data_IF_216370812731
#
_entry.id   IF_216370812731
#
_cell.length_a   1.000
_cell.length_b   1.000
_cell.length_c   1.000
_cell.angle_alpha   90.00
_cell.angle_beta   90.00
_cell.angle_gamma   90.00
#
_symmetry.space_group_name_H-M   'P 1'
#
loop_
_entity.id
_entity.type
_entity.pdbx_description
1 polymer ?
#
# COMPACT_ATOMS: atom_id res chain seq x y z
N UNK A 1 0.98 27.23 -16.58
CA UNK A 1 2.58 27.01 -14.96
C UNK A 1 2.11 26.54 -13.83
N UNK A 2 0.89 26.77 -12.93
CA UNK A 2 0.30 26.11 -11.78
C UNK A 2 0.12 24.35 -12.20
N UNK A 3 -0.68 24.25 -13.05
CA UNK A 3 -0.90 22.80 -13.63
C UNK A 3 0.32 21.95 -13.69
N UNK A 4 1.43 22.12 -14.63
CA UNK A 4 2.31 21.85 -14.87
C UNK A 4 3.19 21.27 -13.82
N UNK A 5 2.94 22.51 -12.73
CA UNK A 5 3.84 22.45 -11.34
C UNK A 5 3.42 21.41 -10.70
N UNK A 6 2.31 21.54 -10.59
CA UNK A 6 1.36 20.33 -9.44
C UNK A 6 1.32 19.12 -10.10
N UNK A 7 1.51 18.88 -11.62
CA UNK A 7 1.44 17.39 -12.28
C UNK A 7 2.72 17.21 -12.23
N UNK A 8 3.51 17.45 -12.18
CA UNK A 8 5.07 17.37 -11.78
C UNK A 8 5.51 17.01 -10.68
N UNK A 9 5.27 17.81 -9.49
CA UNK A 9 5.94 17.78 -8.23
C UNK A 9 4.93 16.06 -8.07
N UNK A 10 3.68 15.85 -8.21
CA UNK A 10 2.43 15.33 -7.74
C UNK A 10 3.61 13.40 -8.29
N UNK A 11 3.97 13.74 -9.82
CA UNK A 11 4.44 12.65 -10.29
C UNK A 11 5.79 12.21 -9.98
N UNK A 12 6.70 13.52 -9.25
CA UNK A 12 7.65 12.90 -8.80
C UNK A 12 7.61 12.53 -7.56
N UNK A 13 7.03 12.90 -6.68
CA UNK A 13 6.71 12.19 -5.09
C UNK A 13 6.06 10.49 -5.20
N UNK A 14 5.27 10.60 -6.40
CA UNK A 14 4.61 9.09 -6.59
C UNK A 14 5.65 7.78 -7.37
N UNK A 15 6.37 8.17 -8.19
CA UNK A 15 7.66 7.85 -8.65
C UNK A 15 8.87 7.42 -7.46
N UNK A 16 8.74 8.32 -6.71
CA UNK A 16 9.95 8.54 -5.79
C UNK A 16 9.42 7.21 -4.70
N UNK A 17 7.84 7.10 -4.45
CA UNK A 17 7.48 6.17 -3.34
C UNK A 17 7.49 4.55 -4.05
N UNK A 18 6.91 4.98 -5.57
CA UNK A 18 6.98 3.65 -6.09
C UNK A 18 8.60 3.10 -6.58
N UNK A 19 9.36 4.04 -6.50
CA UNK A 19 10.75 2.81 -7.22
C UNK A 19 11.50 2.71 -5.97
N UNK A 20 11.57 3.25 -4.89
CA UNK A 20 11.98 3.33 -3.71
C UNK A 20 12.23 1.50 -2.94
N UNK A 21 11.33 0.88 -3.06
CA UNK A 21 11.49 -0.87 -3.61
C UNK A 21 12.53 -1.02 -4.39
N UNK A 22 12.95 -0.42 -5.29
CA UNK A 22 14.24 -0.84 -6.34
C UNK A 22 15.38 -0.11 -6.13
N UNK A 23 15.14 1.28 -6.04
CA UNK A 23 16.46 2.30 -5.48
C UNK A 23 16.92 2.00 -4.58
N UNK A 24 16.08 1.84 -3.08
CA UNK A 24 16.45 1.57 -1.79
C UNK A 24 16.06 2.67 -1.32
N UNK A 25 15.93 2.87 0.50
CA UNK A 25 15.46 3.86 0.85
C UNK A 25 16.63 5.17 1.52
N UNK A 26 17.90 4.87 1.29
CA UNK A 26 19.31 5.74 1.99
C UNK A 26 20.24 5.17 1.37
N UNK A 27 20.52 3.70 0.82
CA UNK A 27 21.52 2.92 0.75
C UNK A 27 21.24 2.35 -0.60
N UNK A 28 21.97 2.88 -1.48
CA UNK A 28 21.93 2.15 -3.16
C UNK A 28 21.79 0.83 -3.56
N UNK A 29 20.57 0.33 -3.80
CA UNK A 29 20.70 -0.87 -4.31
C UNK A 29 20.70 -0.86 -6.05
N UNK A 30 20.14 -0.28 -6.24
CA UNK A 30 20.08 -0.58 -8.19
C UNK A 30 19.57 1.15 -8.79
N UNK A 31 19.80 2.52 -8.01
CA UNK A 31 19.66 3.66 -8.47
C UNK A 31 20.30 4.20 -9.65
N UNK A 32 19.93 4.53 -11.14
CA UNK A 32 20.90 5.01 -11.85
C UNK A 32 21.83 5.78 -11.70
N UNK A 33 21.15 6.88 -10.67
CA UNK A 33 22.20 8.42 -10.44
C UNK A 33 21.98 8.01 -8.50
N UNK A 34 23.75 8.07 -8.09
CA UNK A 34 23.97 8.29 -6.77
C UNK A 34 24.08 9.63 -5.69
N UNK A 35 23.21 10.57 -6.05
CA UNK A 35 23.81 11.95 -5.33
C UNK A 35 24.38 11.59 -4.34
N UNK A 36 25.24 12.10 -3.77
CA UNK A 36 26.28 11.99 -2.76
C UNK A 36 26.65 10.36 -2.08
N UNK A 37 26.31 9.16 -2.82
CA UNK A 37 26.28 7.86 -2.43
C UNK A 37 24.92 7.31 -1.44
N UNK A 38 23.77 8.31 -1.82
CA UNK A 38 22.64 8.14 -1.38
C UNK A 38 21.59 7.23 -2.92
N UNK A 39 20.73 6.63 -2.37
CA UNK A 39 19.75 6.22 -3.09
C UNK A 39 18.86 7.52 -3.74
N UNK A 40 18.67 7.38 -5.38
CA UNK A 40 18.21 8.69 -5.62
C UNK A 40 16.23 8.88 -5.21
N UNK A 41 15.76 7.94 -4.54
CA UNK A 41 14.96 8.11 -3.66
C UNK A 41 13.91 9.36 -2.93
N UNK A 42 15.16 9.36 -2.12
CA UNK A 42 15.05 10.74 -1.18
C UNK A 42 14.90 12.08 -2.33
N UNK A 43 15.97 12.11 -2.81
CA UNK A 43 15.68 13.42 -3.73
C UNK A 43 14.78 13.73 -4.34
N UNK A 44 14.16 12.20 -5.14
CA UNK A 44 12.73 12.52 -5.75
C UNK A 44 11.64 12.89 -5.20
N UNK A 45 11.40 12.73 -4.19
CA UNK A 45 10.53 12.52 -2.65
C UNK A 45 10.81 13.69 -2.44
N UNK A 46 11.43 14.72 -2.14
CA UNK A 46 12.26 16.04 -1.68
C UNK A 46 12.04 16.66 -2.89
N UNK A 47 12.45 16.53 -4.17
CA UNK A 47 11.83 17.26 -5.29
C UNK A 47 10.65 17.45 -5.33
N UNK A 48 9.64 16.30 -5.48
CA UNK A 48 8.74 16.80 -5.63
C UNK A 48 7.67 17.23 -4.53
N UNK A 49 8.36 16.54 -3.03
CA UNK A 49 7.58 17.83 -1.63
C UNK A 49 7.92 19.37 -2.21
N UNK A 50 8.92 19.78 -2.68
CA UNK A 50 9.06 21.39 -2.77
C UNK A 50 8.81 21.65 -4.25
N UNK A 51 8.36 21.26 -4.81
CA UNK A 51 7.20 21.85 -6.11
C UNK A 51 5.81 21.68 -5.58
N UNK A 52 5.43 20.91 -4.54
CA UNK A 52 4.12 21.20 -4.08
C UNK A 52 4.05 22.05 -2.78
N UNK A 53 5.03 22.02 -2.36
CA UNK A 53 5.29 23.61 -1.47
C UNK A 53 5.25 25.16 -1.80
N UNK A 54 6.35 24.96 -3.66
CA UNK A 54 5.98 25.81 -3.94
C UNK A 54 4.79 26.12 -4.67
N UNK A 55 3.94 25.23 -5.47
CA UNK A 55 2.82 25.05 -5.95
C UNK A 55 1.68 25.99 -4.33
N UNK A 56 1.75 25.70 -3.38
CA UNK A 56 1.01 25.75 -1.97
C UNK A 56 1.08 26.97 -1.78
N UNK A 57 2.57 27.38 -1.73
CA UNK A 57 2.72 29.09 -0.84
C UNK A 57 2.62 29.81 -2.41
N UNK A 58 2.31 29.42 -3.91
CA UNK A 58 1.77 30.46 -4.75
C UNK A 58 0.79 30.65 -4.77
N UNK A 59 -0.27 29.38 -5.05
CA UNK A 59 -1.43 29.12 -4.89
C UNK A 59 -2.13 30.45 -2.94
N UNK A 60 -1.52 30.25 -1.95
CA UNK A 60 -1.75 31.16 -1.06
C UNK A 60 -1.40 32.63 -1.37
N UNK A 61 -0.45 32.70 -1.89
CA UNK A 61 -0.19 34.04 -2.02
C UNK A 61 -1.21 34.88 -3.41
N UNK A 62 -1.38 33.87 -4.55
CA UNK A 62 -2.34 34.74 -5.58
C UNK A 62 -3.90 34.60 -4.49
N UNK A 63 -4.22 33.72 -3.88
CA UNK A 63 -5.55 33.34 -3.16
C UNK A 63 -5.37 34.78 -2.09
N UNK A 64 -4.71 35.43 -1.43
CA UNK A 64 -4.51 36.46 -0.57
C UNK A 64 -4.30 37.70 -1.68
N UNK A 65 -4.12 37.96 -3.02
CA UNK A 65 -4.05 38.84 -3.95
C UNK A 65 -5.88 39.12 -4.74
N UNK A 66 -6.53 38.05 -4.70
CA UNK A 66 -7.89 37.92 -5.53
C UNK A 66 -7.73 37.52 -6.65
N UNK A 67 -6.68 37.00 -7.23
CA UNK A 67 -6.06 36.23 -8.41
C UNK A 67 -6.92 35.03 -8.52
N UNK A 68 -6.93 34.55 -9.60
CA UNK A 68 -7.77 33.55 -10.00
C UNK A 68 -7.13 32.05 -9.93
N UNK A 69 -7.32 31.29 -8.76
CA UNK A 69 -6.41 30.17 -8.26
C UNK A 69 -7.11 29.05 -8.94
N UNK A 70 -6.07 28.14 -8.95
CA UNK A 70 -6.28 26.92 -9.44
C UNK A 70 -7.14 25.74 -8.34
N UNK A 71 -6.70 26.26 -6.86
CA UNK A 71 -7.30 25.29 -5.66
C UNK A 71 -7.50 26.43 -4.67
N UNK A 72 -8.40 26.56 -4.39
CA UNK A 72 -8.78 27.86 -3.17
C UNK A 72 -8.65 26.61 -1.94
N UNK A 73 -7.73 27.26 -1.51
CA UNK A 73 -7.10 26.68 -0.04
C UNK A 73 -8.25 26.76 0.62
N UNK A 74 -9.30 27.95 0.82
CA UNK A 74 -10.62 27.19 1.78
C UNK A 74 -11.38 25.76 1.27
N UNK A 75 -11.18 25.63 0.70
CA UNK A 75 -11.62 24.11 0.41
C UNK A 75 -11.23 23.38 1.40
N UNK A 76 -9.94 23.41 1.65
CA UNK A 76 -9.58 21.99 2.41
C UNK A 76 -10.04 22.79 4.43
N UNK A 77 -10.12 23.86 4.30
CA UNK A 77 -11.21 23.89 5.53
C UNK A 77 -12.55 23.42 5.55
N UNK A 78 -13.54 23.29 4.78
CA UNK A 78 -14.46 22.07 4.94
C UNK A 78 -14.01 20.60 5.37
N UNK A 79 -14.91 20.71 6.59
CA UNK A 79 -14.57 18.90 7.22
C UNK A 79 -14.48 17.99 6.46
N UNK A 80 -16.00 18.14 5.37
CA UNK A 80 -16.36 16.67 4.87
C UNK A 80 -15.50 16.31 4.01
N UNK A 81 -14.82 17.09 2.65
CA UNK A 81 -13.85 17.38 1.85
C UNK A 81 -12.75 16.73 2.50
N UNK A 82 -12.25 17.32 3.76
CA UNK A 82 -10.92 16.91 4.19
C UNK A 82 -11.05 15.52 4.86
N UNK A 83 -12.30 15.17 5.25
CA UNK A 83 -12.40 13.96 5.92
C UNK A 83 -12.18 12.92 5.12
N UNK A 84 -13.34 13.39 3.59
CA UNK A 84 -13.32 12.19 2.12
C UNK A 84 -11.52 12.12 1.95
N UNK A 85 -10.57 13.30 1.82
CA UNK A 85 -9.48 12.75 0.90
C UNK A 85 -8.63 11.98 1.70
N UNK A 86 -8.65 12.31 3.15
CA UNK A 86 -7.57 11.26 3.94
C UNK A 86 -7.92 10.26 4.11
N UNK A 87 -9.87 9.46 4.61
CA UNK A 87 -10.00 8.30 4.10
C UNK A 87 -9.68 7.72 2.72
N UNK A 88 -9.64 8.68 1.71
CA UNK A 88 -9.36 8.18 0.25
C UNK A 88 -8.05 7.29 -0.04
N UNK A 89 -7.27 8.57 0.81
CA UNK A 89 -5.79 8.27 0.67
C UNK A 89 -5.28 6.92 1.76
N UNK A 90 -5.70 6.91 2.96
CA UNK A 90 -5.74 5.72 3.42
C UNK A 90 -6.44 4.59 3.45
N UNK A 91 -7.58 4.78 2.29
CA UNK A 91 -8.17 3.24 1.85
C UNK A 91 -6.74 2.85 0.79
N UNK A 92 -6.61 3.75 0.14
CA UNK A 92 -5.77 3.45 -1.27
C UNK A 92 -4.52 3.07 -0.54
N UNK A 93 -3.60 3.40 0.46
CA UNK A 93 -2.66 3.10 0.88
C UNK A 93 -2.49 1.43 1.59
N UNK A 94 -3.95 1.41 2.42
CA UNK A 94 -4.04 -0.28 3.05
C UNK A 94 -4.24 -0.98 1.07
N UNK A 95 -5.32 -0.59 0.38
CA UNK A 95 -5.58 -1.49 -0.56
C UNK A 95 -4.14 -1.84 -1.32
N UNK A 96 -3.56 -1.11 -1.76
CA UNK A 96 -2.54 -1.32 -2.71
C UNK A 96 -1.45 -1.71 -2.15
N UNK A 97 -1.06 -1.48 -0.66
CA UNK A 97 -0.27 -1.95 -0.06
C UNK A 97 -0.91 -3.86 0.26
N UNK A 98 -1.97 -4.27 0.66
CA UNK A 98 -2.24 -5.42 0.62
C UNK A 98 -2.37 -6.11 -0.55
N UNK A 99 -2.85 -5.84 -1.30
CA UNK A 99 -2.52 -5.84 -2.91
C UNK A 99 -0.74 -6.58 -3.32
N UNK A 100 -0.13 -5.50 -2.90
CA UNK A 100 1.46 -5.99 -3.12
C UNK A 100 1.66 -7.12 -2.42
N UNK A 101 1.23 -7.42 -1.02
CA UNK A 101 1.55 -8.56 -0.13
C UNK A 101 0.90 -9.74 -0.49
N UNK A 102 -0.03 -10.08 -1.59
CA UNK A 102 -1.04 -10.71 -1.74
C UNK A 102 -0.42 -10.97 -2.90
N UNK A 103 0.05 -10.39 -3.98
CA UNK A 103 0.69 -10.69 -5.17
C UNK A 103 2.25 -11.24 -4.85
N UNK A 104 3.39 -10.84 -3.96
CA UNK A 104 3.88 -11.53 -3.69
C UNK A 104 3.48 -12.67 -2.89
N UNK A 105 3.17 -13.48 -1.80
CA UNK A 105 2.56 -14.48 -1.23
C UNK A 105 2.34 -15.14 -2.69
N UNK A 106 1.01 -15.16 -3.18
CA UNK A 106 1.02 -16.15 -4.75
C UNK A 106 2.12 -16.43 -5.35
N UNK A 107 2.95 -15.67 -5.46
CA UNK A 107 3.90 -15.74 -6.74
C UNK A 107 5.22 -16.62 -6.23
N UNK A 108 5.51 -16.15 -4.69
CA UNK A 108 7.07 -16.72 -4.03
C UNK A 108 6.73 -17.58 -3.44
N UNK A 109 5.43 -17.89 -2.74
CA UNK A 109 5.01 -18.51 -1.82
C UNK A 109 4.54 -19.90 -2.07
N UNK A 110 3.67 -19.67 -3.06
CA UNK A 110 2.47 -20.73 -3.79
C UNK A 110 3.23 -20.54 -4.89
N UNK A 111 4.21 -20.12 -5.93
CA UNK A 111 4.54 -20.33 -6.97
C UNK A 111 3.74 -20.17 -8.03
N UNK A 112 2.59 -19.29 -7.83
CA UNK A 112 2.06 -19.05 -8.82
C UNK A 112 2.66 -18.09 -9.86
N UNK A 113 2.11 -18.47 -11.35
CA UNK A 113 2.50 -18.00 -12.67
C UNK A 113 1.88 -16.46 -12.31
N UNK A 114 2.15 -15.72 -13.01
CA UNK A 114 1.28 -13.87 -13.41
C UNK A 114 -0.07 -14.17 -13.49
N UNK A 115 -0.26 -15.13 -14.48
CA UNK A 115 -1.54 -15.03 -15.06
C UNK A 115 -2.42 -16.07 -14.17
N UNK A 116 -2.04 -16.89 -13.33
CA UNK A 116 -2.80 -17.76 -12.22
C UNK A 116 -3.03 -16.82 -11.18
N UNK A 117 -2.05 -15.51 -10.94
CA UNK A 117 -2.40 -14.80 -9.61
C UNK A 117 -3.25 -13.90 -10.24
N UNK A 118 -3.39 -13.43 -11.10
CA UNK A 118 -4.36 -12.77 -11.53
C UNK A 118 -5.70 -13.44 -11.33
N UNK A 119 -5.96 -15.03 -11.58
CA UNK A 119 -7.50 -15.61 -12.17
C UNK A 119 -8.04 -15.41 -10.04
N UNK A 120 -6.06 -15.69 -9.22
CA UNK A 120 -6.87 -16.27 -8.13
C UNK A 120 -7.44 -14.67 -7.06
N UNK A 121 -7.45 -13.58 -8.03
CA UNK A 121 -7.70 -11.86 -7.90
C UNK A 121 -9.40 -11.84 -8.52
N UNK A 122 -10.17 -12.89 -8.95
CA UNK A 122 -10.75 -12.87 -9.86
C UNK A 122 -11.91 -12.39 -8.66
N UNK A 123 -12.49 -13.24 -7.73
CA UNK A 123 -13.09 -13.05 -6.48
C UNK A 123 -12.96 -10.91 -5.12
N UNK A 124 -11.89 -11.36 -5.83
CA UNK A 124 -11.86 -9.63 -5.20
C UNK A 124 -12.76 -8.47 -6.42
N UNK A 125 -12.12 -8.31 -7.44
CA UNK A 125 -12.97 -7.95 -8.63
C UNK A 125 -14.49 -7.88 -8.68
N UNK A 126 -14.75 -8.82 -8.48
CA UNK A 126 -16.54 -9.45 -8.28
C UNK A 126 -16.96 -8.67 -7.24
N UNK A 127 -16.26 -9.05 -5.87
CA UNK A 127 -16.88 -8.45 -5.12
C UNK A 127 -16.86 -6.74 -5.07
N UNK A 128 -15.84 -6.17 -5.61
CA UNK A 128 -15.45 -4.64 -5.85
C UNK A 128 -16.43 -4.49 -6.62
N UNK A 129 -16.75 -5.14 -7.80
CA UNK A 129 -17.88 -4.84 -9.07
C UNK A 129 -19.50 -5.04 -7.60
N UNK A 130 -19.43 -6.20 -7.61
CA UNK A 130 -21.00 -6.22 -6.55
C UNK A 130 -20.81 -4.85 -5.92
N UNK A 131 -20.01 -4.49 -5.01
CA UNK A 131 -20.32 -3.21 -3.94
C UNK A 131 -20.33 -2.00 -4.61
N UNK A 132 -19.58 -1.75 -5.50
CA UNK A 132 -20.04 -0.48 -6.68
C UNK A 132 -21.18 -0.30 -6.84
N UNK A 133 -22.16 -1.81 -7.44
CA UNK A 133 -23.77 -1.63 -7.76
C UNK A 133 -24.47 -1.54 -6.61
N UNK A 134 -24.40 -2.04 -5.17
CA UNK A 134 -25.01 -1.97 -4.39
C UNK A 134 -24.72 -0.85 -3.84
N UNK A 135 -24.11 -0.15 -4.02
CA UNK A 135 -23.19 1.32 -3.43
C UNK A 135 -24.51 2.25 -3.57
N UNK A 136 -25.65 2.50 -4.67
CA UNK A 136 -26.58 3.66 -4.78
C UNK A 136 -27.76 3.31 -4.00
N UNK A 137 -27.90 1.99 -3.67
CA UNK A 137 -28.84 1.45 -3.46
C UNK A 137 -28.88 1.97 -1.31
N UNK A 138 -27.29 1.23 -1.12
CA UNK A 138 -26.94 1.55 0.16
C UNK A 138 -27.05 2.92 0.69
N UNK A 139 -26.43 3.85 -0.25
CA UNK A 139 -26.44 5.37 -0.10
C UNK A 139 -27.81 5.62 0.34
N UNK A 140 -28.44 5.33 -0.09
CA UNK A 140 -30.34 5.87 0.12
C UNK A 140 -30.82 5.63 1.41
N UNK A 141 -30.01 4.25 2.39
CA UNK A 141 -30.41 3.39 3.49
C UNK A 141 -29.65 3.97 4.77
N UNK A 142 -28.46 3.95 4.08
CA UNK A 142 -26.94 4.12 5.01
C UNK A 142 -26.54 5.30 5.00
N UNK A 143 -25.75 6.17 5.77
CA UNK A 143 -25.29 7.78 6.04
C UNK A 143 -23.97 7.26 5.41
N UNK A 144 -23.18 8.46 4.78
CA UNK A 144 -21.95 8.25 4.20
C UNK A 144 -20.44 8.04 4.89
N UNK A 145 -21.28 8.26 6.79
CA UNK A 145 -20.22 8.34 7.39
C UNK A 145 -20.72 6.40 7.86
N UNK A 146 -21.85 5.80 7.89
CA UNK A 146 -21.86 4.56 7.81
C UNK A 146 -21.20 3.65 7.06
N UNK A 147 -21.25 4.24 5.68
CA UNK A 147 -21.09 3.36 4.78
C UNK A 147 -19.45 3.51 4.51
N UNK A 148 -18.66 4.57 5.15
CA UNK A 148 -17.29 4.28 5.33
C UNK A 148 -16.89 3.50 6.00
N UNK A 149 -17.66 3.84 7.49
CA UNK A 149 -16.71 3.16 8.27
C UNK A 149 -17.20 1.02 8.31
N UNK A 150 -17.74 0.67 7.05
CA UNK A 150 -18.53 -0.72 7.03
C UNK A 150 -17.25 -0.91 6.09
N UNK A 151 -17.01 -0.06 5.00
CA UNK A 151 -15.79 -0.38 4.00
C UNK A 151 -14.12 -0.50 4.83
N UNK A 152 -14.35 0.34 5.51
CA UNK A 152 -13.07 0.62 6.66
C UNK A 152 -12.58 -0.61 7.51
N UNK A 153 -13.95 -0.86 7.88
CA UNK A 153 -13.86 -2.61 8.77
C UNK A 153 -13.63 -3.76 7.89
N UNK A 154 -14.35 -3.93 6.72
CA UNK A 154 -14.18 -4.93 5.79
C UNK A 154 -12.71 -4.75 5.38
N UNK A 155 -11.97 -3.59 4.67
CA UNK A 155 -10.83 -3.72 4.67
C UNK A 155 -9.78 -3.89 5.99
N UNK A 156 -10.49 -3.61 7.43
CA UNK A 156 -9.33 -3.58 8.11
C UNK A 156 -9.53 -5.48 8.80
N UNK A 157 -10.66 -6.15 8.38
CA UNK A 157 -11.08 -7.38 8.36
C UNK A 157 -10.14 -8.16 7.33
N UNK A 158 -10.27 -7.47 6.22
CA UNK A 158 -9.41 -8.27 5.04
C UNK A 158 -7.89 -8.53 5.48
N UNK A 159 -7.16 -7.46 5.98
CA UNK A 159 -6.08 -7.42 6.76
C UNK A 159 -5.74 -8.07 7.93
N UNK A 160 -6.65 -8.53 8.46
CA UNK A 160 -6.98 -9.79 9.68
C UNK A 160 -7.13 -10.84 9.36
N UNK A 161 -8.21 -11.19 8.46
CA UNK A 161 -7.85 -12.37 7.71
C UNK A 161 -6.41 -12.98 7.29
N UNK A 162 -6.10 -12.03 6.10
CA UNK A 162 -4.71 -12.20 5.90
C UNK A 162 -3.45 -12.27 6.97
N UNK A 163 -3.29 -11.86 8.05
CA UNK A 163 -2.37 -11.34 9.09
C UNK A 163 -2.60 -13.08 9.65
N UNK A 164 -4.30 -13.90 10.10
CA UNK A 164 -4.39 -15.30 10.32
C UNK A 164 -3.78 -16.19 9.84
N UNK A 165 -4.42 -15.92 7.96
CA UNK A 165 -4.34 -16.43 7.52
C UNK A 165 -2.86 -17.36 6.30
N UNK A 166 -1.52 -16.70 6.90
CA UNK A 166 -0.43 -16.32 6.35
C UNK A 166 0.08 -17.93 7.07
N UNK A 167 -0.24 -19.05 6.84
CA UNK A 167 0.22 -20.51 6.85
C UNK A 167 0.71 -21.43 6.26
N UNK A 168 1.93 -22.73 6.04
CA UNK A 168 2.15 -23.33 5.24
C UNK A 168 1.07 -23.78 4.30
N UNK A 169 -0.18 -24.07 5.24
CA UNK A 169 -1.46 -24.90 4.35
C UNK A 169 -2.89 -24.35 4.74
N UNK A 170 -3.05 -23.27 4.16
CA UNK A 170 -4.50 -22.27 3.79
C UNK A 170 -4.96 -22.79 2.58
N UNK A 171 -5.71 -24.14 3.38
CA UNK A 171 -7.06 -24.40 2.13
C UNK A 171 -7.26 -23.08 1.45
N UNK A 172 -7.79 -23.24 0.21
CA UNK A 172 -8.60 -22.04 -0.48
C UNK A 172 -9.28 -21.35 0.20
N UNK A 173 -9.82 -21.20 1.15
CA UNK A 173 -10.80 -20.41 1.68
C UNK A 173 -10.95 -19.22 2.84
N UNK A 174 -9.89 -19.05 3.49
CA UNK A 174 -9.26 -18.16 3.95
C UNK A 174 -9.34 -16.62 2.89
N UNK A 175 -8.24 -17.32 2.13
CA UNK A 175 -7.83 -16.42 1.59
C UNK A 175 -8.82 -16.32 0.19
N UNK A 176 -9.59 -16.63 -0.29
CA UNK A 176 -11.16 -15.99 -0.74
C UNK A 176 -11.73 -15.02 -0.10
N UNK A 177 -11.80 -15.43 1.21
CA UNK A 177 -12.94 -14.11 2.31
C UNK A 177 -12.44 -13.52 2.06
N UNK A 178 -10.97 -13.15 2.27
CA UNK A 178 -9.95 -11.87 2.44
C UNK A 178 -9.78 -11.00 1.07
N UNK A 179 -9.73 -11.89 -0.12
CA UNK A 179 -9.87 -11.00 -1.60
C UNK A 179 -11.58 -10.52 -1.71
N UNK A 180 -12.47 -11.27 -1.01
CA UNK A 180 -13.61 -10.95 -1.51
C UNK A 180 -13.98 -9.52 -0.44
N UNK A 181 -13.17 -10.02 0.74
CA UNK A 181 -13.25 -8.29 1.74
C UNK A 181 -12.73 -7.18 0.97
N UNK A 182 -11.75 -7.71 0.78
CA UNK A 182 -11.10 -6.64 -0.03
C UNK A 182 -11.45 -5.96 -0.72
N UNK A 183 -12.20 -6.90 -1.81
CA UNK A 183 -12.83 -6.28 -2.96
C UNK A 183 -14.51 -5.41 -2.63
N UNK A 184 -14.59 -5.99 -1.93
CA UNK A 184 -15.88 -5.32 -0.78
C UNK A 184 -16.10 -3.84 -0.33
N UNK A 185 -14.39 -3.78 0.01
CA UNK A 185 -14.30 -2.56 0.76
C UNK A 185 -13.89 -1.22 0.11
N UNK A 186 -13.31 -1.43 -1.17
CA UNK A 186 -12.65 -1.05 -2.49
C UNK A 186 -13.88 -0.28 -3.28
N UNK A 187 -14.99 -1.35 -3.26
CA UNK A 187 -16.34 -0.70 -4.46
C UNK A 187 -17.37 0.29 -3.36
N UNK A 188 -16.94 -0.23 -2.31
CA UNK A 188 -17.90 0.52 -1.40
C UNK A 188 -17.48 2.00 -1.38
N UNK A 189 -15.79 1.76 -0.80
CA UNK A 189 -15.02 3.30 -0.43
C UNK A 189 -15.21 3.91 -1.38
N UNK A 190 -14.42 3.45 -2.64
CA UNK A 190 -14.13 4.30 -3.87
C UNK A 190 -15.52 4.93 -4.34
N UNK A 191 -16.60 4.51 -4.41
CA UNK A 191 -17.91 5.23 -4.16
C UNK A 191 -18.31 6.21 -3.38
N UNK A 192 -18.56 5.77 -2.69
CA UNK A 192 -18.32 7.11 -1.13
C UNK A 192 -17.77 7.84 -0.95
N UNK A 193 -16.56 7.96 -1.04
CA UNK A 193 -15.39 9.19 -0.88
C UNK A 193 -15.46 10.06 -1.62
N UNK A 194 -15.67 9.06 -3.05
CA UNK A 194 -15.56 10.08 -4.27
C UNK A 194 -17.36 10.64 -4.23
N UNK A 195 -18.27 10.25 -3.91
CA UNK A 195 -19.82 11.03 -3.48
C UNK A 195 -19.50 11.80 -3.05
N UNK A 196 -18.83 11.54 -1.57
CA UNK A 196 -18.94 12.95 -0.49
C UNK A 196 -18.03 13.95 -0.72
N UNK A 197 -16.92 13.73 -1.47
CA UNK A 197 -15.87 14.80 -2.20
C UNK A 197 -16.20 16.11 -3.28
N UNK A 198 -17.05 15.33 -4.04
CA UNK A 198 -17.62 15.97 -4.93
C UNK A 198 -18.98 16.88 -4.20
N UNK A 199 -19.70 16.03 -3.30
CA UNK A 199 -20.84 16.26 -2.42
C UNK A 199 -20.60 17.92 -2.14
N UNK A 200 -19.24 17.83 -1.20
CA UNK A 200 -18.53 18.97 -0.39
C UNK A 200 -18.31 20.39 -0.75
N UNK A 201 -18.80 20.48 -2.43
CA UNK A 201 -18.40 21.76 -2.92
C UNK A 201 -19.59 22.38 -4.30
N UNK A 202 -19.27 23.84 -4.56
CA UNK A 202 -20.06 23.87 -5.42
C UNK A 202 -19.79 23.38 -6.89
N UNK A 203 -20.83 23.64 -7.59
CA UNK A 203 -20.22 22.78 -9.37
C UNK A 203 -19.24 23.89 -9.95
N UNK A 204 -18.98 24.81 -9.70
CA UNK A 204 -17.73 25.46 -10.21
C UNK A 204 -16.70 25.21 -9.86
N UNK A 205 -16.73 24.61 -8.82
CA UNK A 205 -15.51 23.84 -7.78
C UNK A 205 -15.17 22.57 -7.94
N UNK A 206 -16.05 21.85 -8.78
CA UNK A 206 -16.40 20.43 -8.75
C UNK A 206 -15.25 19.83 -9.77
N UNK A 207 -14.87 20.37 -10.85
CA UNK A 207 -13.65 20.04 -11.35
C UNK A 207 -12.06 20.40 -10.36
N UNK A 208 -11.80 21.10 -10.03
CA UNK A 208 -11.15 21.43 -8.92
C UNK A 208 -10.63 20.14 -8.25
N UNK A 209 -12.09 20.33 -6.79
CA UNK A 209 -12.09 18.60 -6.10
C UNK A 209 -11.77 17.15 -6.73
N UNK A 210 -12.22 17.05 -7.83
CA UNK A 210 -11.26 15.64 -8.85
C UNK A 210 -10.15 15.75 -8.67
N UNK A 211 -9.63 17.04 -9.40
CA UNK A 211 -8.30 16.57 -9.28
C UNK A 211 -7.48 16.46 -8.20
N UNK A 212 -7.98 17.16 -6.99
CA UNK A 212 -7.58 16.89 -5.19
C UNK A 212 -7.85 15.46 -5.11
N UNK A 213 -9.01 15.07 -5.27
CA UNK A 213 -9.02 13.37 -4.92
C UNK A 213 -8.27 12.55 -6.12
N UNK A 214 -7.97 12.54 -6.93
CA UNK A 214 -7.20 11.66 -7.43
C UNK A 214 -5.95 12.02 -6.76
N UNK A 215 -5.73 13.10 -6.82
CA UNK A 215 -3.76 13.57 -5.94
C UNK A 215 -4.26 12.49 -4.68
N UNK A 216 -5.25 12.76 -3.62
CA UNK A 216 -4.79 11.96 -2.42
C UNK A 216 -5.32 10.64 -2.72
N UNK A 217 -5.77 10.20 -3.62
CA UNK A 217 -5.59 8.73 -4.36
C UNK A 217 -4.28 8.11 -4.70
N UNK A 218 -3.56 9.21 -5.95
CA UNK A 218 -2.36 8.58 -5.94
C UNK A 218 -1.47 8.41 -4.89
N UNK A 219 -1.67 9.63 -4.62
CA UNK A 219 -0.36 9.40 -2.87
C UNK A 219 -1.09 8.27 -2.37
N UNK A 220 -2.28 7.65 -2.05
CA UNK A 220 -2.11 6.41 -1.13
C UNK A 220 -1.99 5.52 -2.07
N UNK A 221 -1.75 5.21 -3.62
CA UNK A 221 -1.23 3.90 -3.98
C UNK A 221 -0.17 3.88 -4.31
N UNK A 222 0.77 5.31 -3.66
CA UNK A 222 2.10 4.64 -3.83
C UNK A 222 3.10 4.81 -2.72
N UNK A 223 1.77 5.97 -1.55
CA UNK A 223 2.53 5.25 -0.17
C UNK A 223 1.62 3.60 0.23
N UNK A 224 1.36 2.87 -0.10
CA UNK A 224 0.88 1.70 0.19
C UNK A 224 1.85 0.69 0.06
N UNK A 225 2.69 0.27 -1.20
CA UNK A 225 3.97 -0.35 -1.41
C UNK A 225 4.89 0.03 -0.98
N UNK A 226 5.44 1.03 -0.64
CA UNK A 226 6.03 1.84 0.07
C UNK A 226 6.37 1.44 1.49
N UNK A 227 5.38 1.61 1.86
CA UNK A 227 5.45 1.84 3.29
C UNK A 227 5.04 -0.15 3.62
N UNK A 228 3.92 -0.53 3.39
CA UNK A 228 4.03 -2.31 3.33
C UNK A 228 5.06 -3.05 2.70
N UNK A 229 5.43 -2.91 1.73
CA UNK A 229 6.50 -3.38 1.13
C UNK A 229 8.07 -3.00 1.84
N UNK A 230 8.45 -1.99 2.35
CA UNK A 230 9.28 -1.89 3.00
C UNK A 230 9.26 -2.87 4.11
N UNK A 231 7.96 -3.21 4.90
CA UNK A 231 7.95 -3.72 6.23
C UNK A 231 7.97 -5.09 5.92
N UNK A 232 7.43 -5.45 4.66
CA UNK A 232 7.58 -6.75 4.41
C UNK A 232 8.93 -7.52 4.10
N UNK A 233 9.82 -6.65 3.14
CA UNK A 233 11.11 -7.01 2.41
C UNK A 233 12.36 -6.32 4.01
N UNK A 234 11.98 -5.61 4.67
CA UNK A 234 12.73 -5.69 6.29
C UNK A 234 12.78 -6.66 6.90
N UNK A 235 11.22 -7.11 6.85
CA UNK A 235 10.95 -8.28 8.10
C UNK A 235 11.39 -9.19 7.57
N UNK A 236 11.53 -9.82 6.49
CA UNK A 236 11.95 -10.80 5.80
C UNK A 236 13.43 -11.09 6.16
N UNK A 237 14.01 -10.11 6.10
CA UNK A 237 16.03 -9.75 6.34
C UNK A 237 15.89 -10.24 8.00
N UNK A 238 15.35 -9.21 9.24
CA UNK A 238 14.88 -9.78 10.28
C UNK A 238 14.82 -11.04 10.28
N UNK A 239 13.70 -11.50 9.87
CA UNK A 239 13.39 -12.95 10.49
C UNK A 239 14.36 -13.67 10.12
N UNK A 240 14.46 -13.67 9.23
CA UNK A 240 15.85 -14.78 9.16
C UNK A 240 16.78 -14.58 9.65
N UNK A 241 17.51 -13.88 9.59
CA UNK A 241 18.63 -13.53 10.73
C UNK A 241 18.62 -14.07 12.36
N UNK A 242 16.98 -13.47 12.90
CA UNK A 242 16.55 -14.03 13.87
C UNK A 242 16.54 -16.13 14.17
N UNK A 243 16.00 -16.22 13.01
CA UNK A 243 15.88 -17.28 12.66
C UNK A 243 16.40 -18.46 12.57
N UNK A 244 17.92 -17.87 11.63
CA UNK A 244 19.12 -18.97 11.44
C UNK A 244 20.13 -18.42 12.66
N UNK A 245 20.10 -17.55 13.46
CA UNK A 245 20.94 -17.26 15.29
C UNK A 245 20.30 -18.21 15.50
N UNK A 246 18.70 -18.89 15.57
CA UNK A 246 18.20 -19.01 17.05
C UNK A 246 18.15 -20.48 16.24
N UNK A 247 18.44 -21.01 15.47
CA UNK A 247 18.33 -22.29 14.65
C UNK A 247 19.82 -23.01 15.09
N UNK A 248 19.88 -24.14 16.13
CA UNK A 248 21.18 -25.19 16.99
C UNK A 248 21.32 -25.78 15.82
N UNK A 249 20.35 -26.58 14.84
CA UNK A 249 20.84 -27.51 14.12
C UNK A 249 21.56 -27.16 12.74
N UNK A 250 21.85 -25.77 12.64
CA UNK A 250 22.96 -25.27 11.67
C UNK A 250 24.33 -25.16 11.88
N UNK A 251 25.38 -25.44 11.14
CA UNK A 251 26.76 -25.50 11.62
C UNK A 251 27.49 -23.67 11.96
N UNK A 252 28.00 -23.38 12.70
CA UNK A 252 28.37 -22.25 12.97
C UNK A 252 29.08 -21.63 11.90
N UNK A 253 29.83 -22.14 10.89
CA UNK A 253 30.28 -21.36 9.64
C UNK A 253 28.79 -20.97 8.45
N UNK A 254 27.97 -22.03 8.13
CA UNK A 254 26.81 -21.50 7.64
C UNK A 254 26.20 -20.38 8.44
N UNK A 255 26.07 -20.42 9.52
CA UNK A 255 25.11 -19.18 10.03
C UNK A 255 25.89 -17.76 9.91
N UNK A 256 27.17 -17.92 9.87
CA UNK A 256 28.25 -16.71 9.47
C UNK A 256 28.01 -16.42 7.86
N UNK A 257 28.05 -17.46 7.33
CA UNK A 257 27.72 -17.19 5.75
C UNK A 257 26.53 -17.26 5.45
N UNK A 258 25.56 -17.62 6.53
CA UNK A 258 24.36 -16.90 5.79
C UNK A 258 23.75 -15.17 6.54
N UNK A 259 24.58 -14.91 7.45
CA UNK A 259 24.22 -13.63 7.93
C UNK A 259 24.83 -12.66 7.09
N UNK A 260 25.86 -12.60 6.49
CA UNK A 260 27.10 -12.02 5.79
C UNK A 260 25.99 -11.63 3.98
N UNK A 261 25.85 -12.51 3.88
CA UNK A 261 24.83 -12.67 2.98
C UNK A 261 23.13 -12.41 2.98
N UNK A 262 22.50 -12.64 3.70
CA UNK A 262 21.26 -12.18 3.84
C UNK A 262 21.08 -10.54 4.10
N UNK A 263 21.90 -9.71 4.96
CA UNK A 263 21.90 -8.87 5.23
C UNK A 263 22.43 -7.94 3.27
N UNK A 264 22.79 -8.40 2.87
CA UNK A 264 23.21 -7.72 1.54
C UNK A 264 22.40 -7.58 0.52
N UNK A 265 21.31 -9.53 -0.37
CA UNK A 265 20.42 -8.83 -1.43
C UNK A 265 20.31 -10.65 -1.50
N UNK A 266 19.04 -10.76 -0.35
CA UNK A 266 18.00 -11.74 -0.28
C UNK A 266 16.81 -10.84 -0.60
N UNK A 267 16.37 -10.56 -2.43
CA UNK A 267 15.06 -10.09 -3.19
C UNK A 267 13.71 -11.11 -2.79
N UNK A 268 12.80 -11.14 -2.29
CA UNK A 268 11.95 -11.93 -2.49
C UNK A 268 11.82 -12.37 -3.79
N UNK A 269 12.43 -13.49 -3.92
CA UNK A 269 12.44 -14.67 -4.67
C UNK A 269 11.72 -16.26 -4.65
N UNK A 270 10.95 -16.60 -5.34
CA UNK A 270 10.05 -18.46 -5.77
C UNK A 270 11.31 -18.95 -4.81
N UNK A 271 10.26 -19.75 -4.42
CA UNK A 271 11.00 -21.36 -3.96
C UNK A 271 12.05 -22.18 -4.74
N UNK A 272 11.86 -21.92 -5.95
CA UNK A 272 12.51 -22.44 -7.06
C UNK A 272 13.84 -21.55 -7.29
N UNK A 273 14.22 -20.15 -7.13
CA UNK A 273 14.84 -19.39 -7.27
C UNK A 273 15.97 -19.01 -5.99
N UNK A 274 15.21 -19.59 -4.81
CA UNK A 274 15.64 -19.25 -3.77
C UNK A 274 16.65 -21.16 -3.49
N UNK A 275 16.02 -22.19 -4.06
CA UNK A 275 16.89 -23.13 -4.07
C UNK A 275 18.05 -23.02 -4.85
N UNK A 276 18.02 -22.79 -5.98
CA UNK A 276 18.77 -22.07 -6.74
C UNK A 276 20.51 -20.84 -5.86
N UNK A 277 19.32 -19.96 -5.64
CA UNK A 277 20.49 -19.17 -4.42
C UNK A 277 21.08 -19.73 -3.80
N UNK A 278 20.23 -20.70 -2.58
CA UNK A 278 21.21 -21.89 -1.74
C UNK A 278 22.01 -22.70 -2.37
N UNK A 279 22.09 -22.85 -3.50
CA UNK A 279 22.84 -24.50 -3.93
C UNK A 279 24.67 -23.42 -4.81
N UNK A 280 24.13 -22.07 -4.76
CA UNK A 280 24.99 -21.30 -4.97
C UNK A 280 25.58 -20.84 -3.57
N UNK A 281 25.56 -21.32 -2.36
CA UNK A 281 26.08 -20.78 -1.36
C UNK A 281 26.77 -22.08 -0.90
N UNK A 282 27.46 -23.22 -1.90
CA UNK A 282 28.33 -24.29 -1.42
C UNK A 282 28.06 -25.05 -0.24
N UNK A 283 27.07 -24.80 0.22
CA UNK A 283 26.42 -25.14 1.37
C UNK A 283 26.44 -27.11 1.33
N UNK A 284 26.35 -27.73 2.66
CA UNK A 284 25.94 -29.09 2.45
C UNK A 284 24.68 -29.26 2.51
N UNK A 285 24.24 -30.63 1.47
CA UNK A 285 22.95 -30.48 1.56
C UNK A 285 21.72 -30.67 2.56
N UNK A 286 22.15 -30.86 3.64
CA UNK A 286 21.28 -30.96 4.55
C UNK A 286 20.99 -29.85 5.78
N UNK A 287 22.01 -29.04 5.29
CA UNK A 287 21.80 -27.46 5.66
C UNK A 287 20.95 -26.58 4.79
N UNK A 288 21.38 -27.02 3.53
CA UNK A 288 20.86 -26.20 2.29
C UNK A 288 19.26 -26.44 2.46
N UNK A 289 18.66 -27.18 2.68
CA UNK A 289 17.17 -27.97 3.07
C UNK A 289 16.43 -27.19 4.31
N UNK A 290 17.54 -27.09 5.69
CA UNK A 290 16.82 -26.30 6.44
C UNK A 290 16.99 -24.45 6.57
N UNK A 291 18.03 -24.12 5.54
CA UNK A 291 18.20 -22.80 5.08
C UNK A 291 16.64 -22.52 4.32
N UNK A 292 16.16 -23.13 3.02
CA UNK A 292 14.83 -23.08 2.78
C UNK A 292 14.19 -22.95 3.56
N UNK A 293 13.88 -23.74 4.25
CA UNK A 293 12.50 -23.86 5.01
C UNK A 293 12.63 -22.80 6.01
N UNK A 294 13.78 -22.30 6.59
CA UNK A 294 13.60 -21.31 7.82
C UNK A 294 13.21 -19.49 6.70
N UNK A 295 13.86 -19.93 5.15
CA UNK A 295 13.74 -18.55 4.33
C UNK A 295 12.05 -18.09 4.14
N UNK A 296 11.29 -19.87 3.71
CA UNK A 296 9.91 -20.01 3.72
C UNK A 296 9.46 -19.38 5.17
N UNK A 297 9.80 -19.78 6.23
CA UNK A 297 8.93 -19.05 7.95
C UNK A 297 9.12 -17.60 7.30
N UNK A 298 10.54 -16.97 7.35
CA UNK A 298 10.77 -15.69 7.72
C UNK A 298 9.91 -14.67 6.21
N UNK A 299 9.47 -15.74 4.94
CA UNK A 299 8.99 -14.88 3.91
C UNK A 299 7.09 -14.75 5.18
N UNK A 300 6.73 -15.76 5.21
CA UNK A 300 5.31 -15.93 6.09
C UNK A 300 5.69 -14.77 6.83
N UNK A 301 6.08 -14.83 8.07
CA UNK A 301 6.38 -13.56 8.84
C UNK A 301 6.81 -12.04 8.50
N UNK A 302 7.27 -12.18 7.49
CA UNK A 302 7.38 -10.49 6.94
C UNK A 302 5.74 -10.59 6.19
N UNK A 303 5.23 -11.04 5.65
CA UNK A 303 3.85 -10.92 4.88
C UNK A 303 2.70 -10.89 6.37
N UNK A 304 2.67 -11.73 7.12
CA UNK A 304 1.97 -11.01 8.20
C UNK A 304 2.46 -9.81 8.79
N UNK A 305 3.42 -9.55 9.08
CA UNK A 305 3.67 -8.14 9.71
C UNK A 305 3.06 -7.22 8.91
N UNK A 306 3.47 -7.38 7.62
CA UNK A 306 3.02 -6.24 6.53
C UNK A 306 1.19 -6.49 6.44
N UNK A 307 0.74 -7.72 6.28
CA UNK A 307 -1.08 -7.35 6.46
C UNK A 307 -1.51 -6.61 8.46
N UNK A 308 -0.50 -6.73 9.19
CA UNK A 308 -1.01 -5.93 10.45
C UNK A 308 -0.74 -4.87 10.30
N UNK A 309 0.69 -4.41 9.62
CA UNK A 309 0.79 -3.32 9.65
C UNK A 309 -0.36 -2.31 8.25
N UNK A 310 -0.74 -3.11 7.59
CA UNK A 310 -1.44 -2.42 6.77
C UNK A 310 -3.04 -2.20 8.29
N UNK A 311 -3.73 -3.48 8.50
CA UNK A 311 -4.52 -3.31 9.60
C UNK A 311 -4.52 -2.39 10.50
N UNK A 312 -3.46 -2.17 10.91
CA UNK A 312 -3.59 -0.35 11.67
C UNK A 312 -3.54 0.89 11.10
N UNK A 313 -3.01 0.46 10.22
CA UNK A 313 -3.49 1.91 8.87
C UNK A 313 -4.50 1.57 8.69
N UNK A 314 -5.54 0.46 8.27
CA UNK A 314 -6.85 0.81 8.11
C UNK A 314 -7.66 1.27 9.28
N UNK A 315 -7.17 0.74 10.03
CA UNK A 315 -8.11 1.62 11.88
C UNK A 315 -8.05 2.23 12.18
N UNK A 316 -6.40 3.34 12.01
CA UNK A 316 -6.34 4.72 12.21
C UNK A 316 -6.92 5.18 10.69
N UNK A 317 -7.04 5.17 9.70
CA UNK A 317 -7.94 5.75 8.51
C UNK A 317 -9.64 5.72 8.50
N UNK A 318 -10.48 4.77 9.93
CA UNK A 318 -11.76 4.81 10.06
C UNK A 318 -11.74 5.76 10.71
N UNK A 319 -10.70 6.55 11.25
CA UNK A 319 -10.83 7.67 12.43
C UNK A 319 -11.43 9.25 11.51
N UNK A 320 -10.80 8.80 10.35
CA UNK A 320 -10.80 10.34 9.27
C UNK A 320 -12.72 9.85 9.01
N UNK A 321 -13.16 8.89 8.96
CA UNK A 321 -14.09 8.48 8.33
C UNK A 321 -15.68 9.22 9.85
N UNK A 322 -15.07 9.05 10.52
CA UNK A 322 -16.04 10.04 11.58
C UNK A 322 -16.01 11.24 11.11
N UNK A 323 -15.06 12.21 10.85
CA UNK A 323 -15.52 13.34 10.04
C UNK A 323 -16.54 13.73 8.87
N UNK A 324 -17.26 12.36 8.61
CA UNK A 324 -18.07 12.48 6.84
C UNK A 324 -19.54 12.49 7.74
N UNK A 325 -20.61 12.91 7.04
CA UNK A 325 -22.10 13.40 7.27
C UNK A 325 -22.62 12.51 7.74
N UNK A 326 -23.24 12.51 9.00
CA UNK A 326 -23.98 11.97 10.22
C UNK A 326 -25.47 11.77 9.22
N UNK A 327 -26.07 12.21 8.65
CA UNK A 327 -27.38 12.73 8.14
C UNK A 327 -27.34 11.67 6.36
N UNK A 328 -28.25 11.14 6.24
CA UNK A 328 -28.88 10.96 4.76
C UNK A 328 -28.48 12.47 3.99
N UNK A 329 -28.21 12.25 2.59
CA UNK A 329 -28.70 13.39 1.88
C UNK A 329 -29.84 13.72 1.47
N UNK A 330 -31.11 14.46 2.39
CA UNK A 330 -32.50 14.55 1.45
C UNK A 330 -32.47 14.34 0.17
N UNK A 331 -33.60 13.63 -0.46
CA UNK A 331 -33.55 13.33 -1.92
C UNK A 331 -34.21 14.80 -2.44
#
# INVERSE_FOLDING_TARGET
MGVLLSATGMALVVLGFQRASIWGWIENKDSPITPFGLALTPFVIIGGAVCLGVFSVTQQRRARRDLPVLIDPQMFTRRYLRSSLLSTMATQTVAVGLLFAILLYLQTVLGYSALASGLALLPMAVCSFAAALLWPRLSRILSPRAISLIGMGSLASAAAVLYWSVSPRVSGDPFLLAAALLGLSLGLLTSQLSAVSQGAVLEDERSSVGGVHFTAHGLGTALGPAIVGTVVIAGLASAMGGLVQSAPTLRAETRELANLKIERNLPFVSQSEAAIAVSNLRIPKQDAAQVLALYQRAELLALENGALVAGIIALAGAVFAFGLPKKRPEP
#
